data_IF_056094882707
#
_entry.id   IF_056094882707
#
_cell.length_a   1.000
_cell.length_b   1.000
_cell.length_c   1.000
_cell.angle_alpha   90.00
_cell.angle_beta   90.00
_cell.angle_gamma   90.00
#
_symmetry.space_group_name_H-M   'P 1'
#
loop_
_entity.id
_entity.type
_entity.pdbx_description
1 polymer ?
#
# COMPACT_ATOMS: atom_id res chain seq x y z
N UNK A 1 -5.06 12.20 32.68
CA UNK A 1 -5.34 13.56 31.80
C UNK A 1 -4.13 12.76 31.21
N UNK A 2 -3.12 12.13 30.76
CA UNK A 2 -2.20 11.51 29.57
C UNK A 2 -2.79 10.18 29.32
N UNK A 3 -3.77 9.44 29.94
CA UNK A 3 -4.29 7.85 29.54
C UNK A 3 -5.21 7.49 28.90
N UNK A 4 -6.00 8.81 28.41
CA UNK A 4 -7.08 8.55 27.24
C UNK A 4 -7.08 9.21 25.88
N UNK A 5 -5.65 10.10 25.46
CA UNK A 5 -4.78 9.91 24.17
C UNK A 5 -4.38 8.60 23.51
N UNK A 6 -4.80 7.96 24.52
CA UNK A 6 -3.74 6.28 23.84
C UNK A 6 -4.60 5.54 23.68
N UNK A 7 -6.20 5.68 23.73
CA UNK A 7 -6.97 4.55 23.30
C UNK A 7 -7.69 5.46 21.69
N UNK A 8 -7.66 6.73 21.75
CA UNK A 8 -7.88 7.45 20.64
C UNK A 8 -7.23 6.88 19.34
N UNK A 9 -5.59 6.50 19.43
CA UNK A 9 -4.90 6.23 18.49
C UNK A 9 -4.94 4.72 18.61
N UNK A 10 -5.73 3.83 19.21
CA UNK A 10 -5.95 2.70 19.48
C UNK A 10 -6.83 2.39 17.94
N UNK A 11 -8.06 2.89 18.60
CA UNK A 11 -9.33 2.77 17.36
C UNK A 11 -8.46 2.88 15.98
N UNK A 12 -7.91 4.31 15.87
CA UNK A 12 -7.58 4.56 14.17
C UNK A 12 -6.17 4.14 13.74
N UNK A 13 -5.36 3.59 14.95
CA UNK A 13 -4.37 3.30 14.46
C UNK A 13 -4.56 1.39 14.36
N UNK A 14 -5.37 0.85 14.75
CA UNK A 14 -6.05 -0.44 14.85
C UNK A 14 -6.57 -0.31 13.34
N UNK A 15 -7.64 0.74 12.99
CA UNK A 15 -7.70 1.31 11.44
C UNK A 15 -6.52 1.29 10.49
N UNK A 16 -5.15 1.89 11.03
CA UNK A 16 -4.39 2.56 10.06
C UNK A 16 -3.54 1.29 9.81
N UNK A 17 -3.29 0.12 10.89
CA UNK A 17 -2.21 -1.06 11.25
C UNK A 17 -2.73 -1.81 10.69
N UNK A 18 -4.20 -2.29 9.02
CA UNK A 18 -4.54 -2.88 8.95
C UNK A 18 -4.47 -2.67 7.16
N UNK A 19 -3.40 -1.14 6.92
CA UNK A 19 -2.87 -0.95 5.70
C UNK A 19 -1.18 -1.07 5.96
N UNK A 20 -0.44 -1.95 6.97
CA UNK A 20 0.44 -2.35 7.13
C UNK A 20 1.40 -3.10 8.13
N UNK A 21 1.50 -4.23 8.21
CA UNK A 21 2.36 -5.53 8.68
C UNK A 21 1.81 -6.56 8.89
N UNK A 22 1.21 -7.60 7.77
CA UNK A 22 1.77 -8.83 8.54
C UNK A 22 3.31 -9.64 7.62
N UNK A 23 4.23 -9.49 8.44
CA UNK A 23 5.70 -10.14 8.69
C UNK A 23 5.01 -11.69 8.57
N UNK A 24 5.38 -12.71 7.63
CA UNK A 24 5.43 -13.72 7.20
C UNK A 24 6.40 -13.62 6.39
N UNK A 25 7.05 -15.54 6.79
CA UNK A 25 8.27 -16.02 6.17
C UNK A 25 8.20 -17.07 5.18
N UNK A 26 8.93 -17.06 4.18
CA UNK A 26 8.86 -17.56 2.82
C UNK A 26 8.63 -19.08 2.85
N UNK A 27 8.57 -19.11 1.73
CA UNK A 27 8.83 -20.66 1.05
C UNK A 27 8.43 -22.13 1.48
N UNK A 28 7.38 -22.72 0.92
CA UNK A 28 8.57 -23.88 -0.27
C UNK A 28 7.21 -23.99 -1.73
N UNK A 29 7.95 -24.68 -2.71
CA UNK A 29 7.61 -24.30 -3.97
C UNK A 29 6.90 -25.11 -4.81
N UNK A 30 6.90 -25.43 -5.42
CA UNK A 30 7.00 -26.13 -7.13
C UNK A 30 5.70 -27.39 -6.81
N UNK A 31 5.03 -27.66 -7.94
CA UNK A 31 4.45 -28.54 -8.90
C UNK A 31 3.03 -28.77 -9.66
N UNK A 32 3.53 -27.63 -11.28
CA UNK A 32 3.43 -28.12 -12.38
C UNK A 32 2.15 -28.85 -12.74
N UNK A 33 1.41 -28.41 -13.69
CA UNK A 33 0.08 -29.38 -14.41
C UNK A 33 -0.85 -28.37 -15.17
N UNK A 34 -0.60 -27.67 -16.62
CA UNK A 34 -1.29 -27.57 -17.47
C UNK A 34 -2.36 -28.22 -17.59
N UNK A 35 -3.44 -27.54 -18.04
CA UNK A 35 -4.49 -27.81 -19.37
C UNK A 35 -5.25 -27.00 -20.07
N UNK A 36 -5.29 -26.02 -21.37
CA UNK A 36 -6.33 -25.14 -21.45
C UNK A 36 -7.56 -25.75 -21.61
N UNK A 37 -8.21 -24.60 -21.73
CA UNK A 37 -9.54 -24.56 -22.61
C UNK A 37 -10.16 -23.27 -23.02
N UNK A 38 -9.85 -22.73 -24.30
CA UNK A 38 -10.66 -21.54 -24.94
C UNK A 38 -12.31 -21.21 -25.21
N UNK A 39 -12.79 -20.43 -24.73
CA UNK A 39 -14.04 -20.38 -25.41
C UNK A 39 -14.91 -18.97 -25.12
N UNK A 40 -14.49 -18.10 -26.38
CA UNK A 40 -14.76 -16.56 -26.90
C UNK A 40 -16.34 -17.01 -26.97
N UNK A 41 -17.61 -16.19 -26.16
CA UNK A 41 -18.54 -15.67 -26.59
C UNK A 41 -18.22 -14.16 -26.05
N UNK A 42 -18.62 -12.76 -27.17
CA UNK A 42 -18.92 -11.76 -27.66
C UNK A 42 -20.91 -11.83 -27.86
N UNK A 43 -21.28 -10.95 -26.69
CA UNK A 43 -22.88 -10.31 -27.10
C UNK A 43 -22.69 -9.13 -26.78
N UNK A 44 -22.29 -7.85 -27.18
CA UNK A 44 -22.50 -6.13 -26.95
C UNK A 44 -24.24 -6.14 -26.70
N UNK A 45 -24.00 -5.68 -25.55
CA UNK A 45 -25.49 -5.09 -25.56
C UNK A 45 -25.71 -3.43 -24.64
N UNK A 46 -25.65 -2.56 -25.51
CA UNK A 46 -25.78 -1.05 -24.66
C UNK A 46 -27.42 -1.39 -23.71
N UNK A 47 -26.94 -0.80 -22.67
CA UNK A 47 -28.13 -0.38 -21.88
C UNK A 47 -27.76 0.77 -20.53
N UNK A 48 -28.38 1.63 -21.06
CA UNK A 48 -28.12 3.07 -19.80
C UNK A 48 -29.24 2.19 -18.80
N UNK A 49 -28.89 2.46 -17.70
CA UNK A 49 -29.68 2.52 -16.49
C UNK A 49 -29.02 2.43 -15.06
N UNK A 50 -29.34 4.25 -14.86
CA UNK A 50 -29.03 4.96 -13.97
C UNK A 50 -30.17 4.07 -12.69
N UNK A 51 -29.27 2.92 -12.03
CA UNK A 51 -29.53 2.51 -10.96
C UNK A 51 -28.70 1.96 -9.84
N UNK A 52 -29.30 2.56 -8.65
CA UNK A 52 -28.89 2.25 -7.61
C UNK A 52 -29.09 0.98 -7.22
N UNK A 53 -27.33 0.27 -7.49
CA UNK A 53 -28.21 -1.30 -7.07
C UNK A 53 -27.46 -1.82 -5.90
N UNK A 54 -27.94 -1.89 -4.67
CA UNK A 54 -27.79 -2.35 -3.54
C UNK A 54 -26.37 -3.23 -3.53
N UNK A 55 -25.33 -2.92 -3.21
CA UNK A 55 -23.79 -3.62 -3.17
C UNK A 55 -23.93 -4.75 -2.81
N UNK A 56 -24.98 -5.22 -2.37
CA UNK A 56 -24.92 -6.64 -2.14
C UNK A 56 -25.84 -7.68 -2.83
N UNK A 57 -25.87 -7.14 -4.04
CA UNK A 57 -26.34 -8.15 -5.03
C UNK A 57 -25.51 -8.17 -6.28
N UNK A 58 -24.48 -8.85 -6.55
CA UNK A 58 -23.89 -8.98 -7.51
C UNK A 58 -23.79 -10.62 -7.99
N UNK A 59 -24.38 -11.24 -8.55
CA UNK A 59 -24.76 -12.61 -9.01
C UNK A 59 -23.32 -13.38 -9.45
N UNK A 60 -22.17 -12.98 -9.75
CA UNK A 60 -20.60 -13.18 -9.66
C UNK A 60 -19.68 -12.15 -9.09
N UNK A 61 -18.50 -13.06 -9.38
CA UNK A 61 -17.19 -12.34 -8.77
C UNK A 61 -16.76 -11.04 -9.48
N UNK A 62 -16.84 -11.64 -11.02
CA UNK A 62 -16.45 -10.22 -11.90
C UNK A 62 -17.54 -9.36 -12.06
N UNK A 63 -18.56 -9.42 -11.91
CA UNK A 63 -19.62 -8.02 -11.55
C UNK A 63 -18.86 -7.32 -10.41
N UNK A 64 -19.11 -7.41 -9.08
CA UNK A 64 -18.50 -7.19 -8.46
C UNK A 64 -16.77 -5.96 -8.62
N UNK A 65 -16.32 -7.06 -9.50
CA UNK A 65 -15.09 -6.59 -9.51
C UNK A 65 -15.10 -5.11 -10.57
N UNK A 66 -15.95 -5.59 -11.44
CA UNK A 66 -16.25 -4.38 -12.85
C UNK A 66 -17.26 -3.15 -12.05
N UNK A 67 -18.37 -3.37 -10.99
CA UNK A 67 -18.06 -2.36 -10.57
C UNK A 67 -17.95 -1.75 -9.64
N UNK A 68 -16.87 -2.36 -8.88
CA UNK A 68 -15.87 -1.17 -8.19
C UNK A 68 -14.95 -0.91 -8.75
N UNK A 69 -14.79 -1.25 -9.65
CA UNK A 69 -13.80 -0.71 -11.25
C UNK A 69 -14.58 0.58 -10.86
N UNK A 70 -15.54 0.64 -11.68
CA UNK A 70 -16.70 1.83 -12.57
C UNK A 70 -17.08 2.64 -11.32
N UNK A 71 -16.77 2.29 -9.87
CA UNK A 71 -17.16 3.49 -8.81
C UNK A 71 -15.99 3.83 -8.42
N UNK A 72 -14.85 3.44 -8.65
CA UNK A 72 -13.77 3.37 -7.99
C UNK A 72 -12.93 4.88 -9.44
N UNK A 73 -13.16 4.75 -10.45
CA UNK A 73 -13.30 5.69 -11.76
C UNK A 73 -14.17 6.61 -11.59
N UNK A 74 -15.46 6.41 -11.11
CA UNK A 74 -16.16 7.83 -11.00
C UNK A 74 -15.98 8.62 -9.54
N UNK A 75 -14.68 7.83 -8.85
CA UNK A 75 -14.45 8.49 -7.48
C UNK A 75 -15.76 8.66 -6.35
N UNK A 76 -16.36 7.62 -6.90
CA UNK A 76 -17.83 6.98 -5.77
C UNK A 76 -17.35 6.80 -4.09
N UNK A 77 -16.25 7.56 -3.45
CA UNK A 77 -16.20 7.37 -2.54
C UNK A 77 -17.10 6.30 -1.53
N UNK A 78 -18.69 6.85 -1.46
CA UNK A 78 -19.51 6.34 -0.80
C UNK A 78 -19.77 5.09 -1.34
N UNK A 79 -19.88 4.75 -2.43
CA UNK A 79 -20.26 3.45 -3.34
C UNK A 79 -19.12 2.53 -2.72
N UNK A 80 -17.90 2.73 -3.51
CA UNK A 80 -16.46 1.83 -3.28
C UNK A 80 -16.41 1.76 -1.88
N UNK A 81 -16.83 2.77 -0.66
CA UNK A 81 -17.05 2.25 1.08
C UNK A 81 -17.70 1.45 1.06
N UNK A 82 -18.91 1.08 0.77
CA UNK A 82 -19.94 0.02 0.83
C UNK A 82 -19.71 -1.44 0.11
N UNK A 83 -19.14 -1.11 -0.70
CA UNK A 83 -18.78 -2.37 -1.19
C UNK A 83 -17.68 -3.13 -0.50
N UNK A 84 -16.55 -2.13 -0.01
CA UNK A 84 -15.47 -2.80 0.97
C UNK A 84 -15.94 -3.05 2.74
N UNK A 85 -16.97 -2.56 3.07
CA UNK A 85 -17.22 -2.51 4.20
C UNK A 85 -18.47 -3.68 4.33
N UNK A 86 -18.87 -4.37 5.67
CA UNK A 86 -20.30 -4.85 6.15
C UNK A 86 -21.36 -3.82 5.65
N UNK A 87 -22.36 -4.48 5.59
CA UNK A 87 -23.75 -3.86 5.92
C UNK A 87 -23.85 -2.82 7.18
N UNK A 88 -24.47 -1.80 6.36
CA UNK A 88 -25.18 -0.63 7.74
C UNK A 88 -23.58 -0.24 8.40
N UNK A 89 -22.91 0.18 8.09
CA UNK A 89 -21.65 0.60 8.51
C UNK A 89 -22.03 2.44 9.22
N UNK A 90 -22.63 2.49 8.58
CA UNK A 90 -22.86 4.18 8.88
C UNK A 90 -23.42 4.22 9.73
N UNK A 91 -23.77 3.29 10.54
CA UNK A 91 -24.11 3.53 12.44
C UNK A 91 -22.45 3.94 13.10
N UNK A 92 -21.70 2.51 12.48
CA UNK A 92 -20.40 2.74 12.95
C UNK A 92 -19.37 4.11 13.26
N UNK A 93 -19.54 4.28 11.63
CA UNK A 93 -19.29 5.99 11.33
C UNK A 93 -20.05 6.85 12.15
N UNK A 94 -21.08 7.04 12.26
CA UNK A 94 -21.63 8.03 13.61
C UNK A 94 -21.30 7.71 14.53
N UNK A 95 -20.48 6.75 15.14
CA UNK A 95 -20.30 6.37 16.65
C UNK A 95 -19.03 7.25 16.63
N UNK A 96 -17.81 6.90 14.89
CA UNK A 96 -16.77 7.58 15.02
C UNK A 96 -16.84 9.39 14.95
N UNK A 97 -17.77 9.59 14.32
CA UNK A 97 -17.96 11.20 14.57
C UNK A 97 -18.34 11.28 15.24
N UNK A 98 -19.17 10.95 16.27
CA UNK A 98 -19.17 11.36 17.51
C UNK A 98 -18.58 11.34 18.24
N UNK A 99 -17.53 10.64 18.46
CA UNK A 99 -16.51 10.29 19.23
C UNK A 99 -15.21 11.48 19.46
N UNK A 100 -15.20 11.94 17.85
CA UNK A 100 -14.17 12.64 17.29
C UNK A 100 -14.57 14.12 18.01
N UNK A 101 -15.72 14.15 17.28
CA UNK A 101 -16.49 15.71 18.13
C UNK A 101 -16.33 15.78 19.24
N UNK A 102 -16.60 14.77 20.21
CA UNK A 102 -16.59 14.96 22.14
C UNK A 102 -14.80 14.62 22.33
N UNK A 103 -14.16 14.94 21.01
CA UNK A 103 -12.70 15.29 21.44
C UNK A 103 -12.12 16.81 20.50
N UNK A 104 -13.10 17.32 20.34
CA UNK A 104 -12.65 18.65 19.55
C UNK A 104 -12.68 18.67 18.28
N UNK A 105 -12.58 17.35 17.70
CA UNK A 105 -12.12 17.19 16.16
C UNK A 105 -13.24 17.47 15.47
N UNK A 106 -13.71 18.17 14.54
CA UNK A 106 -15.19 18.43 13.54
C UNK A 106 -14.51 17.61 12.63
N UNK A 107 -15.36 16.64 12.10
CA UNK A 107 -15.44 15.66 10.81
C UNK A 107 -16.88 15.42 10.53
N UNK A 108 -16.95 15.07 9.53
CA UNK A 108 -18.36 14.60 8.82
C UNK A 108 -18.01 13.21 8.79
N UNK A 109 -19.32 12.58 8.21
CA UNK A 109 -19.35 10.92 7.72
C UNK A 109 -18.62 10.74 6.31
N UNK A 110 -18.74 12.12 5.24
CA UNK A 110 -18.13 12.13 4.07
C UNK A 110 -16.37 11.84 4.50
N UNK A 111 -16.19 13.23 4.87
CA UNK A 111 -14.73 13.57 4.99
C UNK A 111 -13.98 11.56 5.96
N UNK A 112 -14.72 11.23 6.49
CA UNK A 112 -14.43 9.85 7.39
C UNK A 112 -14.00 9.07 6.02
N UNK A 113 -15.37 9.01 5.50
CA UNK A 113 -15.16 8.01 4.34
C UNK A 113 -13.62 8.52 3.79
N UNK A 114 -13.60 9.19 3.17
CA UNK A 114 -12.75 9.51 2.06
C UNK A 114 -11.75 9.11 2.89
N UNK A 115 -11.14 9.74 4.24
CA UNK A 115 -10.20 9.14 4.81
C UNK A 115 -9.49 7.63 4.98
N UNK A 116 -10.61 6.98 5.40
CA UNK A 116 -11.02 5.15 5.22
C UNK A 116 -10.03 4.75 3.99
N UNK A 117 -10.12 5.50 2.46
CA UNK A 117 -9.94 4.92 1.38
C UNK A 117 -8.94 5.85 0.45
N UNK A 118 -8.08 6.68 1.65
CA UNK A 118 -7.09 7.57 1.41
C UNK A 118 -6.24 6.62 0.76
N UNK A 119 -5.82 5.34 0.54
CA UNK A 119 -4.80 4.70 0.50
C UNK A 119 -5.23 4.49 -1.09
N UNK A 120 -6.55 3.75 -1.05
CA UNK A 120 -6.76 3.91 -2.32
C UNK A 120 -6.61 4.88 -3.28
N UNK A 121 -6.84 5.60 -3.06
CA UNK A 121 -7.35 7.46 -3.92
C UNK A 121 -5.98 8.25 -4.37
N UNK A 122 -4.74 7.54 -3.22
CA UNK A 122 -3.83 8.75 -2.83
C UNK A 122 -3.06 8.80 -4.44
N UNK A 123 -2.60 9.72 -4.82
CA UNK A 123 -1.69 10.02 -5.97
C UNK A 123 -2.15 9.46 -7.24
N UNK A 124 -3.30 9.48 -7.17
CA UNK A 124 -4.16 9.47 -8.18
C UNK A 124 -5.48 10.18 -9.12
N UNK A 125 -5.26 11.55 -8.80
CA UNK A 125 -6.31 12.29 -9.27
C UNK A 125 -6.94 12.34 -11.08
N UNK A 126 -5.95 11.82 -11.53
CA UNK A 126 -6.89 11.71 -13.22
C UNK A 126 -6.84 10.26 -13.47
N UNK A 127 -6.44 9.67 -12.74
CA UNK A 127 -5.96 8.01 -13.16
C UNK A 127 -7.70 7.60 -13.54
N UNK A 128 -7.76 6.67 -14.80
CA UNK A 128 -9.07 5.94 -15.02
C UNK A 128 -8.41 4.36 -15.37
N UNK A 129 -9.00 3.00 -14.82
CA UNK A 129 -8.59 1.88 -15.02
C UNK A 129 -9.41 0.99 -15.09
N UNK A 130 -9.13 0.16 -16.21
CA UNK A 130 -9.71 -0.53 -16.93
C UNK A 130 -9.73 -2.03 -17.03
N UNK A 131 -10.63 -2.95 -16.58
CA UNK A 131 -10.04 -4.71 -16.54
C UNK A 131 -10.50 -5.22 -18.14
N UNK A 132 -8.90 -5.79 -18.13
CA UNK A 132 -9.00 -6.81 -19.38
C UNK A 132 -10.00 -7.81 -19.33
N UNK A 133 -8.64 -8.62 -18.50
CA UNK A 133 -9.41 -9.79 -18.16
C UNK A 133 -8.93 -10.30 -16.46
N UNK A 134 -9.82 -10.94 -16.22
CA UNK A 134 -9.17 -12.15 -14.91
C UNK A 134 -8.13 -13.31 -15.23
N UNK A 135 -6.82 -12.82 -14.57
CA UNK A 135 -5.95 -13.88 -14.85
C UNK A 135 -6.72 -15.06 -13.87
N UNK A 136 -6.23 -15.35 -12.86
CA UNK A 136 -7.26 -15.94 -11.53
C UNK A 136 -7.71 -15.53 -10.87
N UNK A 137 -8.58 -16.58 -10.19
CA UNK A 137 -9.20 -16.67 -9.05
C UNK A 137 -9.13 -17.84 -8.15
N UNK A 138 -8.28 -17.81 -6.90
CA UNK A 138 -8.21 -18.94 -6.58
C UNK A 138 -8.49 -18.89 -5.18
N UNK A 139 -9.09 -19.56 -4.02
CA UNK A 139 -10.11 -19.87 -2.67
C UNK A 139 -8.57 -19.30 -1.70
N UNK A 140 -8.95 -18.09 -0.76
CA UNK A 140 -8.10 -17.92 0.19
C UNK A 140 -7.54 -18.79 0.94
N UNK A 141 -6.91 -19.04 1.40
CA UNK A 141 -6.07 -20.27 2.15
C UNK A 141 -6.47 -19.88 3.64
N UNK A 142 -6.39 -21.16 4.45
CA UNK A 142 -7.20 -20.80 5.46
C UNK A 142 -6.48 -20.02 6.63
N UNK A 143 -5.08 -19.21 6.52
CA UNK A 143 -4.52 -18.20 6.77
C UNK A 143 -4.86 -16.94 6.72
N UNK A 144 -5.09 -16.72 5.33
CA UNK A 144 -5.65 -15.28 4.69
C UNK A 144 -7.46 -14.79 4.82
N UNK A 145 -8.21 -16.58 5.00
CA UNK A 145 -9.25 -16.47 4.91
C UNK A 145 -9.50 -16.16 6.26
N UNK A 146 -8.73 -16.52 7.15
CA UNK A 146 -8.91 -16.18 9.02
C UNK A 146 -8.52 -14.63 9.21
N UNK A 147 -7.66 -13.95 8.20
CA UNK A 147 -7.20 -12.44 8.60
C UNK A 147 -8.54 -11.69 8.01
N UNK A 148 -8.69 -12.16 6.81
CA UNK A 148 -10.07 -11.39 6.64
C UNK A 148 -11.43 -11.21 7.51
N UNK A 149 -11.34 -12.47 7.84
CA UNK A 149 -12.63 -12.97 9.04
C UNK A 149 -12.41 -12.19 10.50
N UNK A 150 -11.00 -11.89 10.61
CA UNK A 150 -10.58 -11.08 12.49
C UNK A 150 -11.06 -9.51 11.84
N UNK A 151 -10.40 -9.14 10.42
CA UNK A 151 -10.77 -7.91 10.38
C UNK A 151 -12.26 -7.42 10.02
N UNK A 152 -12.80 -7.73 9.07
CA UNK A 152 -14.23 -7.57 9.07
C UNK A 152 -15.46 -7.99 10.12
N UNK A 153 -15.06 -9.17 11.19
CA UNK A 153 -15.34 -9.22 12.43
C UNK A 153 -15.51 -8.11 13.53
N UNK A 154 -14.26 -7.39 13.16
CA UNK A 154 -14.43 -6.38 14.01
C UNK A 154 -15.30 -5.33 13.71
N UNK A 155 -15.79 -4.65 12.50
CA UNK A 155 -16.75 -4.11 12.28
C UNK A 155 -18.36 -5.04 12.36
N UNK A 156 -18.44 -6.12 12.14
CA UNK A 156 -19.21 -6.61 12.97
C UNK A 156 -19.72 -6.89 13.96
N UNK A 157 -18.67 -7.10 15.57
CA UNK A 157 -18.54 -6.72 17.05
C UNK A 157 -19.16 -5.18 16.78
N UNK A 158 -18.37 -4.16 16.84
CA UNK A 158 -19.07 -2.94 17.01
C UNK A 158 -20.36 -2.38 16.59
N UNK A 159 -20.86 -3.20 15.37
CA UNK A 159 -22.35 -2.82 14.83
C UNK A 159 -23.35 -3.63 16.17
N UNK A 160 -23.14 -4.70 16.15
CA UNK A 160 -23.70 -5.96 17.91
C UNK A 160 -23.71 -4.78 18.77
N UNK A 161 -22.52 -4.22 19.54
CA UNK A 161 -22.20 -3.26 20.34
C UNK A 161 -23.40 -2.39 20.16
N UNK A 162 -23.17 -1.54 19.29
CA UNK A 162 -24.26 -0.55 18.86
C UNK A 162 -25.70 -1.03 19.27
N UNK A 163 -26.14 -2.22 18.21
CA UNK A 163 -27.39 -2.49 18.62
C UNK A 163 -28.00 -2.94 19.95
N UNK A 164 -26.43 -3.53 20.70
CA UNK A 164 -26.89 -4.28 22.22
C UNK A 164 -27.27 -2.88 23.25
N UNK A 165 -26.59 -1.60 22.85
CA UNK A 165 -26.61 -0.18 23.45
C UNK A 165 -27.78 0.47 23.58
N UNK A 166 -28.07 0.04 21.89
CA UNK A 166 -29.74 0.49 21.85
C UNK A 166 -29.09 2.08 20.82
N UNK A 167 -28.36 1.86 20.34
CA UNK A 167 -28.13 2.73 19.33
C UNK A 167 -27.37 4.12 19.60
N UNK A 168 -26.15 4.34 18.17
CA UNK A 168 -25.47 5.19 18.45
C UNK A 168 -25.27 6.44 19.51
N UNK A 169 -26.54 6.95 19.79
CA UNK A 169 -26.58 7.92 21.14
C UNK A 169 -25.78 7.45 22.25
N UNK A 170 -26.68 6.05 22.69
CA UNK A 170 -26.11 5.95 23.77
C UNK A 170 -24.71 5.01 23.95
N UNK A 171 -24.28 4.65 23.15
CA UNK A 171 -22.74 4.25 22.98
C UNK A 171 -22.03 5.26 23.68
N UNK A 172 -21.00 4.62 24.22
CA UNK A 172 -19.53 5.51 25.12
C UNK A 172 -18.59 5.11 24.29
N UNK A 173 -17.77 5.75 23.63
CA UNK A 173 -16.91 5.29 23.17
C UNK A 173 -15.45 4.58 23.61
N UNK A 174 -15.08 5.37 24.75
CA UNK A 174 -14.12 4.96 25.87
C UNK A 174 -15.09 3.68 26.41
N UNK A 175 -16.28 3.29 26.47
CA UNK A 175 -16.56 1.80 27.08
C UNK A 175 -16.56 1.18 25.79
N UNK A 176 -17.15 1.27 25.07
CA UNK A 176 -16.84 0.22 23.47
C UNK A 176 -14.97 0.06 23.08
N UNK A 177 -14.35 0.60 23.17
CA UNK A 177 -12.81 0.67 23.19
C UNK A 177 -12.34 -0.22 23.97
N UNK A 178 -12.73 -0.44 25.29
CA UNK A 178 -12.60 -1.11 26.62
C UNK A 178 -13.14 -2.71 26.36
N UNK A 179 -14.55 -2.38 26.03
CA UNK A 179 -14.93 -3.96 25.62
C UNK A 179 -14.23 -5.06 25.03
N UNK A 180 -14.02 -4.43 23.72
CA UNK A 180 -13.45 -4.66 22.31
C UNK A 180 -11.91 -5.04 22.50
N UNK A 181 -11.44 -4.38 23.46
CA UNK A 181 -9.87 -4.95 23.28
C UNK A 181 -9.71 -5.80 24.39
N UNK A 182 -10.68 -6.61 25.17
CA UNK A 182 -11.04 -7.46 26.02
C UNK A 182 -11.64 -8.80 24.93
N UNK A 183 -12.09 -8.36 24.08
CA UNK A 183 -12.89 -9.96 23.08
C UNK A 183 -11.72 -10.41 22.49
N UNK A 184 -11.54 -11.78 22.48
CA UNK A 184 -10.51 -12.72 22.30
C UNK A 184 -10.75 -12.50 19.95
N UNK A 185 -9.48 -12.59 19.29
CA UNK A 185 -9.29 -12.47 18.51
C UNK A 185 -10.12 -13.45 17.09
N UNK A 186 -9.52 -15.07 18.04
CA UNK A 186 -11.27 -15.75 17.20
C UNK A 186 -12.25 -15.64 17.47
N UNK A 187 -12.96 -15.07 18.90
CA UNK A 187 -14.40 -14.37 19.03
C UNK A 187 -14.58 -13.47 17.89
N UNK A 188 -14.03 -12.63 17.75
CA UNK A 188 -13.99 -11.27 16.63
C UNK A 188 -14.87 -11.79 15.37
N UNK A 189 -13.79 -12.99 14.92
CA UNK A 189 -14.00 -13.73 13.40
C UNK A 189 -15.55 -14.33 13.34
N UNK A 190 -16.20 -14.57 14.15
CA UNK A 190 -17.45 -14.62 14.31
C UNK A 190 -18.90 -14.15 14.13
N UNK A 191 -18.10 -12.98 13.93
CA UNK A 191 -18.99 -11.60 13.21
C UNK A 191 -18.68 -11.04 12.25
N UNK A 192 -17.71 -11.84 11.22
CA UNK A 192 -17.03 -11.39 10.19
C UNK A 192 -18.15 -11.43 9.08
N UNK A 193 -19.50 -12.43 9.21
CA UNK A 193 -20.40 -12.70 7.97
C UNK A 193 -19.77 -13.46 6.75
N UNK A 194 -17.95 -13.27 6.57
CA UNK A 194 -17.88 -14.27 5.40
C UNK A 194 -17.56 -15.49 5.12
N UNK A 195 -18.53 -15.93 4.81
CA UNK A 195 -18.53 -17.60 3.74
C UNK A 195 -16.92 -18.12 3.71
N UNK A 196 -16.92 -17.40 2.62
CA UNK A 196 -15.50 -17.64 1.66
C UNK A 196 -15.05 -16.76 1.30
N UNK A 197 -13.48 -16.01 0.53
CA UNK A 197 -12.75 -15.45 0.40
C UNK A 197 -12.13 -15.56 -1.58
N UNK A 198 -11.87 -15.34 -2.12
CA UNK A 198 -10.72 -15.75 -3.24
C UNK A 198 -10.09 -14.18 -3.65
N UNK A 199 -8.58 -15.25 -3.88
CA UNK A 199 -7.48 -14.21 -4.06
C UNK A 199 -7.78 -14.13 -6.03
N UNK A 200 -7.90 -12.76 -6.38
CA UNK A 200 -8.55 -12.69 -7.45
C UNK A 200 -7.05 -11.65 -7.92
N UNK A 201 -6.27 -12.15 -9.22
CA UNK A 201 -5.16 -11.90 -9.96
C UNK A 201 -5.96 -11.09 -11.21
N UNK A 202 -6.28 -10.03 -11.65
CA UNK A 202 -6.56 -9.44 -13.19
C UNK A 202 -5.49 -8.20 -13.56
N UNK A 203 -5.65 -8.72 -15.19
CA UNK A 203 -5.01 -7.74 -15.95
C UNK A 203 -5.39 -6.19 -15.80
N UNK A 204 -5.20 -5.08 -15.75
CA UNK A 204 -5.66 -3.51 -15.74
C UNK A 204 -4.83 -2.43 -16.34
N UNK A 205 -5.29 -2.00 -17.18
CA UNK A 205 -5.12 -0.86 -18.13
C UNK A 205 -5.14 0.44 -17.37
N UNK A 206 -4.52 1.40 -17.35
CA UNK A 206 -4.14 2.63 -17.12
C UNK A 206 -5.21 3.56 -18.92
N UNK A 207 -5.99 3.93 -18.29
CA UNK A 207 -6.63 4.33 -19.98
C UNK A 207 -6.15 5.24 -20.11
N UNK A 208 -5.20 6.14 -19.44
CA UNK A 208 -4.61 7.41 -20.06
C UNK A 208 -3.06 6.97 -20.53
N UNK A 209 -2.64 6.54 -19.63
CA UNK A 209 -1.28 5.84 -20.69
C UNK A 209 -1.40 4.85 -21.45
N UNK A 210 -2.11 3.79 -21.26
CA UNK A 210 -2.12 2.75 -22.29
C UNK A 210 -1.18 1.86 -21.48
N UNK A 211 -0.78 2.21 -20.32
CA UNK A 211 0.41 1.21 -19.52
C UNK A 211 -0.83 -0.21 -18.74
N UNK A 212 -0.53 -1.65 -19.04
CA UNK A 212 -1.04 -2.91 -18.80
C UNK A 212 -0.32 -3.20 -17.11
N UNK A 213 -1.10 -3.48 -16.15
CA UNK A 213 -0.56 -4.04 -14.48
C UNK A 213 -1.19 -4.86 -14.53
N UNK A 214 -0.98 -6.04 -13.26
CA UNK A 214 -1.10 -6.89 -12.59
C UNK A 214 -1.92 -6.30 -11.42
N UNK A 215 -3.48 -6.17 -11.05
CA UNK A 215 -3.98 -6.16 -10.29
C UNK A 215 -4.13 -7.17 -9.13
N UNK A 216 -4.33 -6.79 -8.01
CA UNK A 216 -4.60 -7.95 -6.88
C UNK A 216 -5.94 -7.55 -5.57
N UNK A 217 -6.85 -8.29 -5.74
CA UNK A 217 -7.92 -7.57 -4.58
C UNK A 217 -7.99 -9.40 -4.04
N UNK A 218 -9.02 -9.61 -2.80
CA UNK A 218 -9.75 -10.40 -2.15
C UNK A 218 -10.99 -9.91 -2.90
N UNK A 219 -12.30 -11.21 -3.26
CA UNK A 219 -13.47 -10.96 -3.30
C UNK A 219 -14.03 -11.87 -2.37
N UNK A 220 -15.19 -11.52 -1.28
CA UNK A 220 -15.69 -12.15 -0.21
C UNK A 220 -17.02 -12.40 -0.31
N UNK A 221 -17.61 -13.76 -0.27
CA UNK A 221 -18.12 -14.12 0.07
C UNK A 221 -19.13 -13.18 1.18
N UNK A 222 -20.13 -12.67 1.25
CA UNK A 222 -20.46 -11.85 2.29
C UNK A 222 -22.40 -12.08 2.48
N UNK A 223 -22.86 -12.28 3.37
CA UNK A 223 -24.33 -12.66 3.88
C UNK A 223 -25.32 -12.54 1.99
N UNK A 224 -24.53 -13.80 1.32
CA UNK A 224 -25.54 -14.01 0.01
C UNK A 224 -24.69 -13.57 -1.24
N UNK A 225 -24.02 -11.96 -1.03
CA UNK A 225 -23.42 -11.16 -2.23
C UNK A 225 -22.23 -11.35 -1.87
N UNK A 226 -21.49 -10.18 -2.53
CA UNK A 226 -20.08 -10.07 -2.70
C UNK A 226 -19.56 -8.82 -2.06
N UNK A 227 -18.51 -8.77 -1.43
CA UNK A 227 -17.80 -7.76 -1.20
C UNK A 227 -16.30 -7.86 -1.50
N UNK A 228 -15.67 -6.35 -1.50
CA UNK A 228 -14.28 -6.46 -2.00
C UNK A 228 -13.58 -5.85 -0.95
N UNK A 229 -12.26 -6.80 -0.82
CA UNK A 229 -10.86 -5.81 -0.38
C UNK A 229 -9.98 -5.19 -1.21
N UNK A 230 -9.76 -4.27 -1.25
CA UNK A 230 -8.99 -3.95 -2.54
C UNK A 230 -7.93 -2.86 -2.05
N UNK A 231 -7.33 -3.83 -0.79
CA UNK A 231 -6.35 -3.53 -0.01
C UNK A 231 -5.25 -3.29 -0.95
N UNK A 232 -4.74 -4.53 -1.75
CA UNK A 232 -4.03 -5.03 -2.79
C UNK A 232 -4.23 -4.64 -4.20
N UNK A 233 -5.13 -3.79 -4.25
CA UNK A 233 -6.03 -3.37 -5.75
C UNK A 233 -4.89 -3.30 -6.76
N UNK A 234 -4.04 -2.22 -6.44
CA UNK A 234 -2.83 -2.01 -7.52
C UNK A 234 -1.56 -3.08 -7.55
N UNK A 235 -1.77 -4.56 -6.90
CA UNK A 235 -1.25 -5.53 -7.12
C UNK A 235 -0.05 -5.67 -5.85
N UNK A 236 0.34 -6.66 -5.50
CA UNK A 236 1.55 -7.05 -4.38
C UNK A 236 2.93 -7.32 -4.90
N UNK A 237 2.53 -7.32 -6.13
CA UNK A 237 4.09 -7.27 -6.91
C UNK A 237 4.75 -5.64 -6.46
N UNK A 238 3.97 -4.62 -6.48
CA UNK A 238 4.49 -3.17 -6.75
C UNK A 238 5.24 -3.11 -4.99
N UNK A 239 4.31 -3.83 -4.13
CA UNK A 239 4.64 -3.71 -2.70
C UNK A 239 6.03 -4.22 -2.56
N UNK A 240 5.97 -5.52 -3.04
CA UNK A 240 7.38 -6.87 -3.00
C UNK A 240 8.36 -6.30 -4.33
N UNK A 241 8.26 -5.89 -4.69
CA UNK A 241 9.34 -4.63 -6.20
C UNK A 241 10.00 -3.61 -4.81
N UNK A 242 8.83 -2.84 -4.23
CA UNK A 242 8.92 -1.47 -3.39
C UNK A 242 9.92 -1.98 -2.26
N UNK A 243 9.50 -3.30 -1.56
CA UNK A 243 10.13 -3.70 -0.31
C UNK A 243 11.98 -4.31 -1.07
N UNK A 244 11.71 -4.94 -2.04
CA UNK A 244 12.91 -5.36 -2.51
C UNK A 244 14.02 -4.20 -2.93
N UNK A 245 13.36 -3.27 -4.12
CA UNK A 245 14.41 -1.94 -4.50
C UNK A 245 14.80 -1.14 -2.91
N UNK A 246 13.72 -1.30 -1.96
CA UNK A 246 14.00 -0.59 -0.59
C UNK A 246 15.17 -1.35 -0.11
N UNK A 247 15.17 -2.65 -0.15
CA UNK A 247 16.49 -3.73 0.86
C UNK A 247 17.31 -3.22 -0.56
N UNK A 248 17.18 -3.33 -1.48
CA UNK A 248 18.58 -2.89 -2.39
C UNK A 248 19.50 -1.89 -2.10
N UNK A 249 18.02 -0.23 -2.07
CA UNK A 249 18.82 0.83 -1.77
C UNK A 249 19.23 0.61 -0.15
N UNK A 250 19.17 0.12 0.85
CA UNK A 250 19.49 -0.10 1.79
C UNK A 250 20.90 -0.77 1.58
N UNK A 251 21.32 -1.82 0.99
CA UNK A 251 22.11 -2.39 0.70
C UNK A 251 23.19 -1.63 -0.04
N UNK A 252 22.70 -0.79 -0.72
CA UNK A 252 23.67 0.42 -1.35
C UNK A 252 23.85 1.86 -0.83
N UNK A 253 23.37 1.92 0.25
CA UNK A 253 23.73 2.73 1.41
C UNK A 253 25.06 1.99 2.18
N UNK A 254 24.65 0.70 2.73
CA UNK A 254 25.78 0.63 3.63
C UNK A 254 26.55 -0.07 2.96
N UNK A 255 26.86 -0.55 1.62
CA UNK A 255 27.59 -0.64 1.08
C UNK A 255 28.49 0.89 0.57
N UNK A 256 28.10 1.89 0.24
CA UNK A 256 28.77 3.26 -0.29
C UNK A 256 29.20 3.81 1.82
N UNK A 257 28.49 3.53 2.68
CA UNK A 257 28.78 3.64 4.15
C UNK A 257 30.53 2.96 4.22
N UNK A 258 30.74 1.73 3.80
CA UNK A 258 31.83 1.34 3.95
C UNK A 258 32.64 1.96 2.95
N UNK A 259 32.58 2.18 2.08
CA UNK A 259 33.22 2.81 0.71
C UNK A 259 34.34 3.88 1.18
N UNK A 260 33.14 5.14 1.71
CA UNK A 260 33.55 6.19 2.27
C UNK A 260 34.37 5.70 3.58
N UNK A 261 34.61 5.10 4.50
CA UNK A 261 35.23 4.84 5.45
C UNK A 261 36.90 4.32 5.36
N UNK A 262 36.75 3.22 4.32
CA UNK A 262 38.29 2.74 3.35
C UNK A 262 38.70 3.79 2.86
N UNK A 263 38.00 4.94 1.93
CA UNK A 263 38.72 5.75 2.24
C UNK A 263 39.01 6.98 2.66
N UNK A 264 38.76 7.04 3.99
CA UNK A 264 38.68 7.29 4.83
C UNK A 264 40.01 7.45 5.52
N UNK A 265 40.29 5.89 5.97
CA UNK A 265 41.29 4.92 6.07
C UNK A 265 42.60 5.11 5.58
N UNK A 266 42.12 5.40 3.82
CA UNK A 266 43.60 5.66 2.64
C UNK A 266 43.96 7.22 3.02
N UNK A 267 43.11 8.04 3.40
CA UNK A 267 43.51 9.49 3.26
C UNK A 267 43.27 9.76 1.87
N UNK A 268 42.24 9.12 0.99
CA UNK A 268 41.71 9.28 -0.63
C UNK A 268 40.59 9.80 -0.43
N UNK A 269 40.01 10.21 0.72
CA UNK A 269 38.20 11.04 0.82
C UNK A 269 38.39 11.84 0.04
N UNK A 270 38.93 12.84 0.26
CA UNK A 270 38.63 14.34 -0.19
C UNK A 270 38.05 15.00 0.89
N UNK A 271 37.93 16.45 0.02
CA UNK A 271 36.61 16.84 0.62
C UNK A 271 35.13 16.38 0.58
N UNK A 272 34.39 16.45 1.84
CA UNK A 272 33.05 15.83 1.17
C UNK A 272 32.13 16.66 2.34
N UNK A 273 32.51 17.81 2.31
CA UNK A 273 31.83 18.64 3.59
C UNK A 273 30.17 19.70 3.06
N UNK A 274 30.31 19.48 1.34
CA UNK A 274 29.00 19.98 0.70
C UNK A 274 28.26 18.81 0.03
N UNK A 275 27.66 18.54 -0.13
CA UNK A 275 26.38 17.60 -0.25
C UNK A 275 26.49 17.14 -1.88
N UNK A 276 26.57 15.90 -2.79
CA UNK A 276 26.83 15.30 -3.94
C UNK A 276 26.00 14.72 -3.99
N UNK A 277 26.19 13.71 -5.39
CA UNK A 277 25.13 12.83 -5.61
C UNK A 277 26.26 11.87 -6.87
N UNK A 278 26.99 10.32 -6.36
CA UNK A 278 27.16 9.81 -6.94
C UNK A 278 26.32 8.80 -7.82
N UNK A 279 26.20 9.03 -8.52
CA UNK A 279 25.17 8.11 -9.58
C UNK A 279 25.69 6.83 -10.44
N UNK A 280 24.95 5.82 -11.01
CA UNK A 280 25.05 4.74 -11.57
C UNK A 280 25.89 4.65 -13.41
N UNK A 281 25.31 6.09 -13.26
CA UNK A 281 25.56 6.98 -14.89
C UNK A 281 26.78 8.00 -14.51
N UNK A 282 27.57 7.88 -15.03
CA UNK A 282 28.84 8.92 -14.32
C UNK A 282 28.69 9.82 -15.19
N UNK A 283 27.99 10.12 -15.84
CA UNK A 283 27.16 11.54 -17.00
C UNK A 283 26.25 12.07 -15.99
N UNK A 284 25.56 11.33 -14.95
CA UNK A 284 24.91 12.14 -13.65
C UNK A 284 25.11 12.21 -12.36
N UNK A 285 26.65 12.05 -12.14
CA UNK A 285 26.93 12.81 -11.34
C UNK A 285 26.67 13.95 -10.86
N UNK A 286 26.24 14.33 -9.86
CA UNK A 286 25.87 15.86 -9.77
C UNK A 286 26.97 16.41 -8.34
N UNK A 287 27.48 17.81 -8.32
CA UNK A 287 28.27 18.43 -7.53
C UNK A 287 29.20 17.90 -6.69
N UNK A 288 29.78 16.87 -7.89
CA UNK A 288 31.37 16.09 -7.15
C UNK A 288 31.97 16.95 -6.72
N UNK A 289 32.48 16.96 -6.01
CA UNK A 289 33.83 18.10 -5.24
C UNK A 289 35.08 17.22 -6.13
N UNK A 290 35.92 18.44 -6.90
CA UNK A 290 36.95 17.81 -7.53
C UNK A 290 38.40 17.30 -6.78
N UNK A 291 38.08 17.02 -5.73
CA UNK A 291 38.94 16.08 -4.87
C UNK A 291 38.64 14.72 -4.68
N UNK A 292 37.44 14.44 -5.16
CA UNK A 292 36.57 13.40 -4.69
C UNK A 292 37.02 12.19 -5.64
N UNK A 293 37.70 10.92 -5.40
CA UNK A 293 38.06 10.05 -6.37
C UNK A 293 36.88 8.89 -6.66
N UNK A 294 35.81 9.28 -7.34
CA UNK A 294 34.73 8.82 -7.51
C UNK A 294 34.80 7.17 -8.46
N UNK A 295 36.04 7.29 -9.45
CA UNK A 295 36.28 5.76 -9.86
C UNK A 295 36.97 4.65 -8.54
N UNK A 296 37.64 4.85 -7.52
CA UNK A 296 37.69 4.74 -6.62
C UNK A 296 35.94 4.62 -5.64
N UNK A 297 35.74 5.40 -5.24
CA UNK A 297 34.70 4.92 -4.65
C UNK A 297 33.60 3.94 -5.13
N UNK A 298 33.44 3.64 -6.69
CA UNK A 298 32.66 3.13 -7.21
C UNK A 298 33.10 1.54 -7.64
N UNK A 299 34.10 1.62 -7.41
CA UNK A 299 35.24 0.34 -7.42
C UNK A 299 35.05 -0.36 -5.73
N UNK A 300 35.15 0.02 -4.80
CA UNK A 300 35.24 -0.12 -3.48
C UNK A 300 33.56 -0.86 -3.14
N UNK A 301 32.55 0.41 -3.84
CA UNK A 301 30.63 -0.08 -3.61
C UNK A 301 30.82 -1.51 -4.10
N UNK A 302 31.14 -1.88 -5.26
CA UNK A 302 31.19 -2.68 -6.38
C UNK A 302 31.55 -4.09 -5.16
N UNK A 303 32.52 -4.22 -4.71
CA UNK A 303 33.03 -5.02 -3.65
C UNK A 303 31.70 -5.62 -2.70
N UNK A 304 31.11 -4.60 -2.14
CA UNK A 304 29.96 -5.15 -1.25
C UNK A 304 28.36 -4.95 -1.85
N UNK A 305 28.13 -4.60 -3.16
CA UNK A 305 27.00 -4.55 -3.73
C UNK A 305 27.39 -5.23 -5.38
N UNK A 306 26.93 -6.15 -5.69
CA UNK A 306 27.20 -6.99 -6.98
C UNK A 306 26.47 -6.72 -8.39
N UNK A 307 25.16 -6.41 -7.67
CA UNK A 307 24.48 -5.91 -8.47
C UNK A 307 23.91 -4.58 -9.50
N UNK A 308 25.26 -3.87 -9.47
CA UNK A 308 24.96 -2.20 -9.69
C UNK A 308 24.98 -2.16 -11.22
N UNK A 309 24.76 -2.74 -11.83
CA UNK A 309 25.11 -2.75 -13.77
C UNK A 309 23.12 -3.31 -13.92
N UNK A 310 22.66 -4.15 -13.19
CA UNK A 310 21.52 -4.26 -13.44
C UNK A 310 20.03 -3.18 -13.33
N UNK A 311 20.65 -2.52 -12.27
CA UNK A 311 19.68 -1.42 -11.99
C UNK A 311 20.35 0.24 -11.89
N UNK A 312 19.38 1.13 -12.23
CA UNK A 312 19.60 2.77 -11.76
C UNK A 312 19.90 2.51 -10.63
N UNK A 313 20.76 3.31 -10.01
CA UNK A 313 20.86 4.13 -8.74
C UNK A 313 21.57 5.12 -8.31
N UNK A 314 21.77 5.70 -7.30
CA UNK A 314 22.81 6.85 -6.96
C UNK A 314 22.15 6.96 -5.11
N UNK A 315 23.41 7.55 -5.04
CA UNK A 315 23.70 7.67 -3.67
C UNK A 315 24.62 9.19 -3.10
N UNK A 316 23.34 9.88 -1.88
CA UNK A 316 23.73 11.20 -1.51
C UNK A 316 24.52 10.98 -0.51
N UNK A 317 26.11 11.96 -0.80
CA UNK A 317 26.98 11.84 0.13
C UNK A 317 26.81 13.60 1.05
N UNK A 318 26.98 13.50 1.67
CA UNK A 318 27.35 14.80 2.91
C UNK A 318 27.67 14.30 3.98
N UNK A 319 29.19 15.14 4.51
CA UNK A 319 29.78 15.23 5.59
C UNK A 319 30.08 13.83 6.10
N UNK A 320 30.92 13.48 4.82
CA UNK A 320 31.92 12.52 4.30
C UNK A 320 31.14 11.10 5.18
N UNK A 321 29.62 10.62 4.53
CA UNK A 321 28.83 10.06 5.01
C UNK A 321 27.75 9.96 3.76
N UNK A 322 27.53 8.78 3.58
CA UNK A 322 25.82 8.70 3.15
C UNK A 322 24.82 9.00 3.64
N UNK A 323 24.20 10.17 2.94
CA UNK A 323 23.03 10.26 3.24
C UNK A 323 21.78 9.56 3.61
N UNK A 324 21.72 9.33 1.49
CA UNK A 324 20.50 8.73 1.58
C UNK A 324 21.22 7.59 0.16
N UNK A 325 20.24 6.60 -0.23
CA UNK A 325 20.77 5.71 -1.70
C UNK A 325 19.07 5.34 -1.96
N UNK A 326 19.47 5.39 -3.87
CA UNK A 326 18.32 5.47 -4.04
C UNK A 326 18.57 4.10 -5.22
N UNK A 327 17.25 3.33 -5.74
CA UNK A 327 17.46 1.90 -6.82
C UNK A 327 16.45 2.20 -7.67
N UNK A 328 16.07 2.14 -8.61
CA UNK A 328 14.88 1.86 -9.57
C UNK A 328 15.40 0.60 -10.80
N UNK A 329 14.49 -0.15 -11.15
CA UNK A 329 14.82 -0.46 -12.27
C UNK A 329 14.46 0.19 -13.54
N UNK A 330 15.28 0.93 -14.77
CA UNK A 330 15.11 1.17 -15.58
C UNK A 330 13.94 0.98 -16.75
N UNK A 331 14.01 -0.41 -16.76
CA UNK A 331 12.77 -0.85 -17.58
C UNK A 331 11.38 -0.91 -17.30
N UNK A 332 11.04 -1.00 -15.58
CA UNK A 332 9.39 -0.74 -15.24
C UNK A 332 9.92 0.52 -14.37
N UNK A 333 9.62 2.03 -15.42
CA UNK A 333 9.77 2.94 -14.83
C UNK A 333 8.30 3.28 -14.08
N UNK A 334 8.34 4.13 -12.90
CA UNK A 334 7.23 4.24 -11.22
C UNK A 334 7.35 3.98 -10.36
N UNK A 335 8.71 3.32 -9.98
CA UNK A 335 8.83 2.88 -8.57
C UNK A 335 10.71 3.30 -8.56
N UNK A 336 11.10 4.01 -7.18
CA UNK A 336 12.17 3.48 -6.36
C UNK A 336 12.44 3.20 -5.19
N UNK A 337 13.02 2.62 -4.41
CA UNK A 337 13.54 2.18 -3.50
C UNK A 337 14.45 3.36 -2.93
N UNK A 338 14.06 3.65 -1.76
CA UNK A 338 14.77 4.92 -1.05
C UNK A 338 15.14 4.26 0.63
N UNK A 339 16.55 4.52 1.12
CA UNK A 339 16.98 4.23 2.02
C UNK A 339 17.73 5.77 2.48
N UNK A 340 17.36 6.39 3.66
CA UNK A 340 18.14 7.35 4.13
C UNK A 340 18.24 7.08 5.67
N UNK A 341 19.83 7.05 6.17
CA UNK A 341 19.68 6.31 7.69
C UNK A 341 18.94 6.90 8.98
N UNK A 342 18.52 8.04 8.86
CA UNK A 342 17.28 8.48 9.87
C UNK A 342 16.40 7.48 10.21
N UNK A 343 16.07 7.97 11.41
CA UNK A 343 14.66 6.90 12.26
C UNK A 343 13.20 7.19 11.46
N UNK A 344 13.63 8.47 10.50
CA UNK A 344 12.21 9.14 9.59
C UNK A 344 12.31 7.56 8.41
N UNK A 345 12.30 6.69 7.93
CA UNK A 345 12.40 5.29 7.08
C UNK A 345 11.16 5.14 8.08
N UNK A 346 10.00 5.24 6.75
CA UNK A 346 9.11 4.51 6.59
C UNK A 346 8.13 4.71 5.74
N UNK A 347 8.71 6.65 5.02
CA UNK A 347 7.18 7.19 3.79
C UNK A 347 8.11 6.27 2.60
N UNK A 348 7.36 5.47 1.92
CA UNK A 348 7.21 5.09 0.33
C UNK A 348 6.70 6.52 -0.37
N UNK A 349 8.22 7.25 -0.31
CA UNK A 349 7.53 8.09 -1.42
C UNK A 349 7.41 7.44 -2.78
N UNK A 350 6.30 7.66 -3.78
CA UNK A 350 6.11 7.25 -4.71
C UNK A 350 6.49 8.13 -5.53
N UNK A 351 7.60 8.52 -5.80
CA UNK A 351 8.73 9.52 -7.01
C UNK A 351 9.00 7.99 -7.87
N UNK A 352 8.99 8.35 -9.13
CA UNK A 352 10.09 7.56 -10.56
C UNK A 352 11.51 7.96 -9.55
N UNK A 353 12.88 7.23 -9.85
CA UNK A 353 14.02 7.07 -9.65
C UNK A 353 14.64 8.50 -10.31
N UNK A 354 13.80 9.04 -11.11
CA UNK A 354 14.25 10.08 -11.50
C UNK A 354 13.91 11.15 -11.18
N UNK A 355 12.50 11.35 -10.72
CA UNK A 355 11.77 12.18 -10.17
C UNK A 355 12.47 13.08 -9.03
N UNK A 356 12.81 11.78 -8.00
CA UNK A 356 13.55 11.67 -6.95
C UNK A 356 15.15 11.70 -7.14
N UNK A 357 15.77 11.55 -8.11
CA UNK A 357 17.13 12.38 -8.18
C UNK A 357 16.96 13.74 -8.54
N UNK A 358 16.21 14.33 -9.34
CA UNK A 358 16.06 15.63 -9.54
C UNK A 358 15.65 16.38 -8.48
N UNK A 359 14.67 15.69 -7.34
CA UNK A 359 14.53 16.51 -6.51
C UNK A 359 15.44 16.64 -5.60
N UNK A 360 16.51 15.80 -5.50
CA UNK A 360 17.83 15.81 -4.89
C UNK A 360 19.07 16.65 -5.31
N UNK A 361 19.02 16.93 -6.96
CA UNK A 361 19.55 17.49 -7.30
C UNK A 361 19.47 18.75 -7.06
N UNK A 362 17.79 19.71 -6.85
CA UNK A 362 17.51 20.74 -6.82
C UNK A 362 17.96 21.11 -5.18
N UNK A 363 17.83 20.42 -4.37
CA UNK A 363 17.72 20.07 -2.71
C UNK A 363 19.10 20.90 -2.45
N UNK A 364 20.16 20.00 -3.03
CA UNK A 364 21.81 20.67 -3.09
C UNK A 364 22.30 21.45 -3.86
N UNK A 365 21.02 21.91 -5.10
CA UNK A 365 21.82 23.66 -5.54
C UNK A 365 21.30 24.37 -4.79
N UNK A 366 20.71 24.67 -4.04
CA UNK A 366 19.53 25.39 -3.08
C UNK A 366 18.79 26.24 -3.45
#
# INVERSE_FOLDING_TARGET
MKRIIAGLIALTAVICSFTGCTDKKGSKDTGSGSTQNTASASENTEGTSTGETDPSVYSSQEEAIKAFIEAFNARDYRRTFDMQMPDDMGDVIKVIVKSQKDHGIETTEEELIKSYQYSLYYGDEDRKIRLDHIISSDPADESELADLKENFGMFGYVRKYIADKGGVDKVDSSELDKEYSAVPKDKIAEYSGITDAYCVVMELENEVTGDMYEGIMYVLGYNGGWKINAQYFRGVEIRARSKTLTNEASMIYKAAMTSLVEMEAEDSLGDTSEGFIIHSDESRDHNVPQGFDTESFRKKLKKYYENENERRWFVEIKDGAAAAAAVWDPETPGFAGIYSGSEDNDGEKRLTGDAYYEEKCRELDG
#
